data_IF_979023859463
#
_entry.id   IF_979023859463
#
_cell.length_a   1.000
_cell.length_b   1.000
_cell.length_c   1.000
_cell.angle_alpha   90.00
_cell.angle_beta   90.00
_cell.angle_gamma   90.00
#
_symmetry.space_group_name_H-M   'P 1'
#
loop_
_entity.id
_entity.type
_entity.pdbx_description
1 polymer ?
#
# COMPACT_ATOMS: atom_id res chain seq x y z
N UNK A 1 -48.70 16.22 37.23
CA UNK A 1 -48.40 17.00 36.23
C UNK A 1 -46.94 17.41 35.59
N UNK A 2 -46.48 17.88 37.37
CA UNK A 2 -45.13 17.99 37.17
C UNK A 2 -43.86 17.13 37.72
N UNK A 3 -44.55 15.76 37.74
CA UNK A 3 -43.55 14.73 37.74
C UNK A 3 -43.18 14.19 36.19
N UNK A 4 -44.42 14.12 35.55
CA UNK A 4 -44.32 13.66 34.21
C UNK A 4 -43.60 14.56 33.11
N UNK A 5 -43.57 15.67 33.29
CA UNK A 5 -42.68 16.68 32.39
C UNK A 5 -41.70 16.32 32.99
N UNK A 6 -41.42 16.44 34.01
CA UNK A 6 -39.83 15.66 34.62
C UNK A 6 -38.97 14.79 34.38
N UNK A 7 -40.32 13.20 34.69
CA UNK A 7 -39.07 12.09 33.40
C UNK A 7 -39.56 12.63 31.94
N UNK A 8 -40.40 12.87 31.01
CA UNK A 8 -40.44 13.37 29.62
C UNK A 8 -38.93 14.38 29.63
N UNK A 9 -38.34 15.12 30.15
CA UNK A 9 -36.97 16.24 30.22
C UNK A 9 -36.32 15.29 30.11
N UNK A 10 -35.87 14.33 31.47
CA UNK A 10 -34.93 13.26 31.51
C UNK A 10 -34.90 12.39 30.39
N UNK A 11 -35.84 11.63 29.83
CA UNK A 11 -35.76 11.02 28.58
C UNK A 11 -35.00 11.13 27.24
N UNK A 12 -35.59 13.02 27.02
CA UNK A 12 -34.85 13.78 25.85
C UNK A 12 -33.82 13.58 26.08
N UNK A 13 -32.97 14.06 27.49
CA UNK A 13 -31.27 14.05 27.66
C UNK A 13 -30.54 12.78 27.56
N UNK A 14 -31.36 11.68 27.83
CA UNK A 14 -30.80 10.40 27.41
C UNK A 14 -30.71 9.97 25.69
N UNK A 15 -31.79 10.61 25.71
CA UNK A 15 -31.88 10.17 23.56
C UNK A 15 -30.69 10.68 23.10
N UNK A 16 -30.36 12.25 23.67
CA UNK A 16 -29.71 12.94 23.15
C UNK A 16 -28.32 12.57 22.97
N UNK A 17 -28.03 11.70 23.44
CA UNK A 17 -26.62 11.32 23.99
C UNK A 17 -26.12 10.27 23.08
N UNK A 18 -26.90 9.90 22.43
CA UNK A 18 -26.71 8.20 21.58
C UNK A 18 -26.60 8.78 20.09
N UNK A 19 -26.76 9.96 20.11
CA UNK A 19 -27.03 10.76 18.56
C UNK A 19 -25.35 11.53 18.20
N UNK A 20 -24.78 11.78 19.24
CA UNK A 20 -23.30 12.52 18.85
C UNK A 20 -22.48 11.31 17.63
N UNK A 21 -22.57 9.92 17.70
CA UNK A 21 -21.48 9.53 16.89
C UNK A 21 -21.94 9.14 15.70
N UNK A 22 -23.68 9.16 14.92
CA UNK A 22 -23.61 9.13 14.08
C UNK A 22 -24.13 10.36 12.93
N UNK A 23 -23.72 12.16 13.67
CA UNK A 23 -24.02 13.35 13.50
C UNK A 23 -22.06 13.38 12.88
N UNK A 24 -20.98 12.80 13.46
CA UNK A 24 -20.04 13.02 13.40
C UNK A 24 -19.50 12.73 11.65
N UNK A 25 -20.10 10.98 11.43
CA UNK A 25 -20.05 10.55 10.53
C UNK A 25 -21.02 10.93 9.49
N UNK A 26 -21.43 12.13 9.55
CA UNK A 26 -21.94 12.38 8.34
C UNK A 26 -20.66 13.60 7.81
N UNK A 27 -19.91 13.89 8.30
CA UNK A 27 -19.02 15.25 8.17
C UNK A 27 -17.49 14.58 7.56
N UNK A 28 -17.50 12.97 7.63
CA UNK A 28 -16.27 12.47 7.60
C UNK A 28 -15.85 13.22 5.71
N UNK A 29 -14.75 13.04 6.02
CA UNK A 29 -14.02 13.57 4.17
C UNK A 29 -13.25 12.69 3.52
N UNK A 30 -14.10 11.72 2.40
CA UNK A 30 -13.16 11.13 1.87
C UNK A 30 -12.97 11.12 0.68
N UNK A 31 -11.63 11.09 0.64
CA UNK A 31 -10.80 11.51 -0.69
C UNK A 31 -9.86 9.83 -1.37
N UNK A 32 -9.56 9.92 -2.45
CA UNK A 32 -8.59 8.76 -3.13
C UNK A 32 -6.85 9.29 -3.03
N UNK A 33 -5.72 8.33 -3.11
CA UNK A 33 -4.55 8.89 -2.66
C UNK A 33 -4.11 7.84 -3.19
N UNK A 34 -2.91 7.79 -3.88
CA UNK A 34 -2.08 6.62 -3.88
C UNK A 34 -0.29 7.08 -3.19
N UNK A 35 -0.51 5.73 -2.61
CA UNK A 35 0.73 5.66 -1.69
C UNK A 35 2.04 5.18 -2.64
N UNK A 36 3.51 5.50 -2.75
CA UNK A 36 4.15 4.90 -3.43
C UNK A 36 5.45 4.88 -3.33
N UNK A 37 6.29 3.55 -3.33
CA UNK A 37 7.89 3.82 -3.24
C UNK A 37 8.25 3.07 -4.37
N UNK A 38 9.30 3.99 -5.10
CA UNK A 38 10.60 3.75 -6.21
C UNK A 38 11.30 2.28 -5.56
N UNK A 39 11.27 1.17 -6.50
CA UNK A 39 12.72 -0.01 -5.73
C UNK A 39 13.57 0.18 -7.00
N UNK A 40 14.71 0.91 -6.80
CA UNK A 40 15.87 0.80 -7.55
C UNK A 40 16.95 -1.20 -7.46
N UNK A 41 16.60 -1.23 -8.44
CA UNK A 41 17.12 -2.72 -8.75
C UNK A 41 18.45 -2.34 -9.33
N UNK A 42 19.66 -2.77 -8.97
CA UNK A 42 20.69 -2.83 -9.43
C UNK A 42 21.31 -4.22 -9.91
N UNK A 43 21.56 -4.84 -10.56
CA UNK A 43 22.05 -5.99 -10.80
C UNK A 43 23.69 -5.72 -11.40
N UNK A 44 24.38 -6.17 -11.03
CA UNK A 44 25.52 -5.88 -11.46
C UNK A 44 26.10 -7.46 -11.39
N UNK A 45 27.30 -7.67 -12.27
CA UNK A 45 28.19 -8.85 -12.92
C UNK A 45 28.31 -9.46 -11.41
N UNK A 46 27.88 -10.09 -10.80
CA UNK A 46 28.21 -11.19 -9.83
C UNK A 46 28.73 -12.05 -10.24
N UNK A 47 29.45 -12.98 -9.96
CA UNK A 47 29.76 -14.31 -10.19
C UNK A 47 28.52 -15.20 -10.20
N UNK A 48 28.50 -15.87 -11.73
CA UNK A 48 27.63 -16.46 -12.25
C UNK A 48 27.37 -17.82 -11.66
N UNK A 49 26.26 -18.01 -11.04
CA UNK A 49 26.13 -19.81 -10.38
C UNK A 49 25.93 -20.41 -12.08
N UNK A 50 26.87 -21.01 -12.22
CA UNK A 50 27.35 -21.32 -13.55
C UNK A 50 25.95 -22.70 -14.13
N UNK A 51 25.10 -22.38 -13.68
CA UNK A 51 24.06 -23.21 -13.95
C UNK A 51 22.57 -22.95 -14.11
N UNK A 52 22.19 -21.76 -14.34
CA UNK A 52 21.14 -21.13 -14.74
C UNK A 52 21.46 -19.68 -15.38
N UNK A 53 21.16 -19.65 -16.51
CA UNK A 53 21.40 -18.46 -17.38
C UNK A 53 20.59 -16.59 -16.41
N UNK A 54 20.65 -16.97 -14.82
CA UNK A 54 19.64 -16.05 -14.44
C UNK A 54 20.31 -15.26 -13.46
N UNK A 55 20.34 -14.09 -12.65
CA UNK A 55 20.78 -13.30 -11.89
C UNK A 55 19.85 -12.91 -10.67
N UNK A 56 20.43 -12.86 -9.75
CA UNK A 56 19.61 -12.98 -8.41
C UNK A 56 19.64 -11.63 -8.20
N UNK A 57 18.38 -10.70 -7.64
CA UNK A 57 18.46 -8.96 -6.93
C UNK A 57 17.75 -9.38 -5.76
N UNK A 58 17.78 -8.07 -5.08
CA UNK A 58 17.07 -7.70 -4.30
C UNK A 58 17.11 -6.29 -4.03
N UNK A 59 15.73 -5.87 -3.72
CA UNK A 59 15.67 -4.12 -3.59
C UNK A 59 14.75 -3.52 -2.36
N UNK A 60 14.98 -2.62 -1.54
CA UNK A 60 13.62 -2.50 -0.70
C UNK A 60 13.85 -0.41 -0.71
N UNK A 61 12.84 -0.32 -0.43
CA UNK A 61 12.33 1.00 0.12
C UNK A 61 11.67 1.21 1.29
N UNK A 62 11.73 2.24 2.03
CA UNK A 62 10.97 2.60 3.08
C UNK A 62 9.98 4.22 2.17
N UNK A 63 8.78 3.65 2.55
CA UNK A 63 7.12 4.66 2.40
C UNK A 63 6.76 5.26 3.66
N UNK A 64 6.44 6.37 4.33
CA UNK A 64 6.19 7.11 5.08
C UNK A 64 5.05 8.24 4.18
N UNK A 65 3.97 7.59 4.82
CA UNK A 65 2.55 8.31 4.45
C UNK A 65 2.83 9.61 4.79
N UNK A 66 3.71 10.39 5.79
CA UNK A 66 3.79 11.61 5.84
C UNK A 66 4.23 12.22 4.39
N UNK A 67 5.03 11.71 3.74
CA UNK A 67 5.43 12.47 2.66
C UNK A 67 4.38 12.35 0.91
N UNK A 68 3.45 11.79 1.51
CA UNK A 68 1.93 12.43 0.85
C UNK A 68 1.24 13.44 1.44
N UNK A 69 1.12 14.70 0.63
CA UNK A 69 0.81 16.01 1.03
C UNK A 69 -1.11 15.59 1.29
N UNK A 70 -1.85 14.97 0.71
CA UNK A 70 -3.41 14.22 1.19
C UNK A 70 -3.46 14.15 2.30
N UNK A 71 -2.51 12.83 2.96
CA UNK A 71 -2.67 12.21 3.97
C UNK A 71 -2.28 12.83 4.97
N UNK A 72 -1.17 13.61 4.84
CA UNK A 72 -0.13 14.26 5.79
C UNK A 72 -1.39 15.68 6.71
N UNK A 73 -2.12 16.31 5.80
CA UNK A 73 -3.07 16.78 6.17
C UNK A 73 -4.01 16.67 7.26
N UNK A 74 -4.57 15.06 7.24
CA UNK A 74 -5.19 14.14 8.11
C UNK A 74 -4.73 13.02 8.74
N UNK A 75 -3.52 12.93 9.15
CA UNK A 75 -3.11 11.92 9.49
C UNK A 75 -3.41 11.42 10.83
N UNK A 76 -3.81 12.84 11.74
CA UNK A 76 -4.15 12.44 12.87
C UNK A 76 -5.63 12.41 13.18
N UNK A 77 -6.47 12.65 12.16
CA UNK A 77 -8.24 12.61 11.57
C UNK A 77 -8.47 10.90 11.02
N UNK A 78 -7.63 10.49 10.54
CA UNK A 78 -7.70 9.38 9.44
C UNK A 78 -8.07 7.98 10.44
N UNK A 79 -9.35 7.33 10.30
CA UNK A 79 -10.18 6.71 10.69
C UNK A 79 -10.13 5.22 9.64
N UNK A 80 -9.71 5.38 8.58
CA UNK A 80 -9.83 4.05 7.58
C UNK A 80 -8.87 4.53 5.89
N UNK A 81 -8.35 3.73 5.92
CA UNK A 81 -7.63 3.12 4.41
C UNK A 81 -7.96 1.62 3.70
N UNK A 82 -8.79 2.22 2.71
CA UNK A 82 -8.80 1.41 1.94
C UNK A 82 -8.51 0.83 0.79
N UNK A 83 -7.80 -0.39 0.23
CA UNK A 83 -7.07 -0.26 -0.49
C UNK A 83 -8.13 -0.48 -1.67
N UNK A 84 -7.57 -0.12 -2.86
CA UNK A 84 -8.00 -0.49 -4.05
C UNK A 84 -7.66 -1.40 -4.95
N UNK A 85 -6.38 -0.56 -5.26
CA UNK A 85 -5.59 -1.13 -5.94
C UNK A 85 -4.38 -1.37 -5.58
N UNK A 86 -3.54 -2.37 -5.82
CA UNK A 86 -1.97 -2.19 -5.75
C UNK A 86 -1.38 -2.33 -7.54
N UNK A 87 -0.45 -1.78 -7.86
CA UNK A 87 -0.14 -1.24 -9.24
C UNK A 87 1.91 -1.63 -9.00
N UNK A 88 2.43 -2.68 -9.97
CA UNK A 88 3.48 -2.31 -10.21
C UNK A 88 3.80 -1.80 -11.24
N UNK A 89 4.36 -0.56 -11.95
CA UNK A 89 4.82 0.24 -12.72
C UNK A 89 6.22 0.05 -13.32
N UNK A 90 6.82 -0.16 -14.12
CA UNK A 90 8.77 0.23 -14.58
C UNK A 90 8.38 1.58 -15.06
N UNK A 91 9.34 2.51 -14.61
CA UNK A 91 9.23 3.62 -14.75
C UNK A 91 10.59 4.03 -15.00
N UNK A 92 11.53 2.67 -15.24
CA UNK A 92 13.01 3.00 -15.90
C UNK A 92 13.37 1.75 -16.09
N UNK A 93 14.35 1.74 -17.37
CA UNK A 93 15.31 0.38 -17.59
C UNK A 93 15.93 0.57 -18.71
N UNK A 94 17.12 0.69 -18.43
CA UNK A 94 18.33 0.98 -19.23
C UNK A 94 18.86 -0.33 -20.01
N UNK A 95 18.01 -1.24 -20.29
CA UNK A 95 18.39 -2.49 -20.86
C UNK A 95 17.43 -3.06 -21.61
N UNK A 96 17.38 -3.76 -22.61
CA UNK A 96 16.34 -4.47 -23.71
C UNK A 96 16.15 -5.38 -23.26
N UNK A 97 15.15 -6.58 -23.50
CA UNK A 97 15.17 -8.07 -23.08
C UNK A 97 14.95 -8.37 -21.73
N UNK A 98 14.91 -7.61 -20.68
CA UNK A 98 14.98 -8.23 -19.30
C UNK A 98 13.71 -8.59 -18.89
N UNK A 99 13.93 -10.04 -18.26
CA UNK A 99 12.64 -10.40 -17.81
C UNK A 99 12.82 -10.78 -16.43
N UNK A 100 12.27 -10.66 -15.52
CA UNK A 100 11.92 -11.18 -14.24
C UNK A 100 11.15 -12.49 -14.09
N UNK A 101 12.03 -13.34 -13.69
CA UNK A 101 11.78 -15.05 -13.60
C UNK A 101 10.41 -15.17 -12.35
N UNK A 102 9.43 -16.01 -12.92
CA UNK A 102 8.60 -16.77 -11.77
C UNK A 102 9.11 -16.80 -10.67
N UNK A 103 8.66 -16.57 -9.38
CA UNK A 103 8.92 -16.51 -7.94
C UNK A 103 9.62 -15.58 -7.61
N UNK A 104 9.86 -14.56 -8.45
CA UNK A 104 9.92 -13.08 -8.27
C UNK A 104 8.40 -12.54 -7.06
N UNK A 105 9.29 -11.77 -5.88
CA UNK A 105 8.29 -11.43 -4.95
C UNK A 105 8.22 -10.20 -4.76
N UNK A 106 6.90 -9.36 -4.67
CA UNK A 106 6.94 -8.19 -3.93
C UNK A 106 6.38 -8.35 -2.45
N UNK A 107 7.31 -7.23 -1.69
CA UNK A 107 6.18 -7.46 0.08
C UNK A 107 6.19 -6.21 0.42
N UNK A 108 4.73 -6.07 0.73
CA UNK A 108 5.03 -4.40 2.18
C UNK A 108 5.10 -5.44 3.30
N UNK A 109 5.59 -4.59 4.47
CA UNK A 109 6.01 -4.52 6.04
C UNK A 109 5.91 -3.55 6.62
N UNK A 110 5.57 -3.72 7.75
CA UNK A 110 5.96 -3.13 8.65
C UNK A 110 6.61 -3.91 10.07
N UNK A 111 6.48 -3.21 11.52
CA UNK A 111 7.34 -3.73 12.19
C UNK A 111 6.36 -5.26 13.12
N UNK A 112 4.72 -5.47 12.29
CA UNK A 112 3.98 -6.13 12.90
C UNK A 112 3.26 -7.06 11.74
N UNK A 113 3.23 -6.70 11.07
CA UNK A 113 2.38 -7.24 9.72
C UNK A 113 3.11 -7.16 8.29
N UNK A 114 3.15 -8.50 7.47
CA UNK A 114 3.47 -8.12 6.12
C UNK A 114 2.40 -8.65 4.99
N UNK A 115 2.46 -8.56 4.07
CA UNK A 115 1.89 -8.93 2.59
C UNK A 115 3.09 -9.10 1.63
N UNK A 116 2.63 -10.03 0.83
CA UNK A 116 3.56 -10.51 -0.36
C UNK A 116 2.97 -11.21 -1.35
N UNK A 117 2.96 -11.05 -2.53
CA UNK A 117 2.53 -10.96 -4.11
C UNK A 117 3.73 -11.87 -4.58
N UNK A 118 3.42 -12.79 -5.52
CA UNK A 118 4.27 -14.02 -5.96
C UNK A 118 4.27 -13.59 -7.66
N UNK A 119 5.02 -13.41 -8.27
CA UNK A 119 4.91 -13.52 -9.74
C UNK A 119 4.48 -14.94 -9.93
N UNK A 120 3.56 -15.70 -10.73
CA UNK A 120 3.39 -16.97 -11.00
C UNK A 120 3.80 -17.22 -12.37
N UNK A 121 4.40 -16.36 -13.40
CA UNK A 121 4.74 -16.35 -14.40
C UNK A 121 6.19 -15.33 -14.82
N UNK A 122 6.71 -15.22 -15.81
CA UNK A 122 7.85 -14.56 -16.47
C UNK A 122 7.05 -13.00 -16.93
N UNK A 123 7.69 -12.08 -15.86
CA UNK A 123 7.33 -10.54 -16.53
C UNK A 123 8.67 -9.76 -17.08
N UNK A 124 8.19 -10.00 -18.49
CA UNK A 124 9.12 -8.62 -19.32
C UNK A 124 8.89 -7.69 -18.74
N UNK A 125 10.40 -6.71 -18.46
CA UNK A 125 10.55 -5.61 -17.95
C UNK A 125 10.59 -4.27 -19.24
N UNK A 126 9.85 -3.95 -19.58
CA UNK A 126 9.63 -2.85 -20.51
C UNK A 126 9.36 -1.50 -20.04
N UNK A 127 10.25 -0.64 -19.90
CA UNK A 127 9.31 0.61 -19.44
C UNK A 127 8.36 1.67 -19.76
N UNK A 128 7.17 1.45 -18.65
CA UNK A 128 5.83 2.10 -19.06
C UNK A 128 4.72 1.12 -18.97
N UNK A 129 5.27 -0.39 -18.72
CA UNK A 129 4.33 -1.29 -18.69
C UNK A 129 4.26 -1.52 -16.98
N UNK A 130 2.86 -2.33 -16.47
CA UNK A 130 2.30 -1.92 -15.79
C UNK A 130 1.53 -3.19 -15.21
N UNK A 131 1.66 -4.04 -14.10
CA UNK A 131 0.84 -5.13 -13.55
C UNK A 131 0.15 -4.80 -12.03
N UNK A 132 -1.19 -5.09 -12.29
CA UNK A 132 -2.05 -5.03 -11.26
C UNK A 132 -1.35 -6.46 -9.91
N UNK A 133 -1.24 -5.99 -8.47
CA UNK A 133 -1.34 -7.30 -8.22
C UNK A 133 -2.41 -7.89 -7.22
N UNK A 134 -3.37 -8.54 -7.49
CA UNK A 134 -4.19 -9.00 -7.16
C UNK A 134 -4.59 -9.34 -5.68
N UNK A 135 -5.75 -9.17 -5.10
CA UNK A 135 -6.42 -9.45 -3.93
C UNK A 135 -6.07 -10.88 -3.63
N UNK A 136 -5.19 -11.81 -3.55
CA UNK A 136 -5.45 -13.11 -3.53
C UNK A 136 -5.55 -13.46 -2.12
N UNK A 137 -6.67 -14.18 -1.51
CA UNK A 137 -6.77 -14.10 -0.34
C UNK A 137 -6.73 -13.72 0.87
N UNK A 138 -7.12 -12.06 0.62
CA UNK A 138 -7.42 -11.09 1.64
C UNK A 138 -5.76 -10.65 1.71
N UNK A 139 -4.91 -10.18 0.75
CA UNK A 139 -3.99 -9.66 1.03
C UNK A 139 -4.26 -8.32 0.57
N UNK A 140 -5.40 -7.24 0.30
CA UNK A 140 -5.73 -5.79 0.83
C UNK A 140 -5.85 -6.14 2.18
N UNK A 141 -6.87 -6.31 2.80
CA UNK A 141 -7.26 -6.70 3.92
C UNK A 141 -5.52 -6.98 4.99
N UNK A 142 -5.01 -7.19 4.85
CA UNK A 142 -3.40 -7.34 5.33
C UNK A 142 -2.73 -6.23 5.27
N UNK A 143 -2.88 -5.68 3.49
CA UNK A 143 -2.22 -4.51 3.58
C UNK A 143 -2.60 -3.41 4.65
N UNK A 144 -4.33 -2.98 4.40
CA UNK A 144 -4.91 -2.44 5.05
C UNK A 144 -4.28 -1.91 6.20
N UNK A 145 -4.34 -2.80 7.58
CA UNK A 145 -3.65 -3.31 8.68
C UNK A 145 -2.56 -2.92 8.85
N UNK A 146 -1.57 -2.36 7.47
CA UNK A 146 -0.11 -1.73 7.60
C UNK A 146 -0.14 -0.62 7.34
N UNK A 147 -0.97 0.05 6.69
CA UNK A 147 -1.71 1.13 6.42
C UNK A 147 -2.13 1.49 7.33
N UNK A 148 -2.85 1.04 8.51
CA UNK A 148 -3.80 1.76 9.56
C UNK A 148 -2.91 1.85 10.72
N UNK A 149 -1.95 1.92 10.51
CA UNK A 149 -0.80 1.98 11.50
C UNK A 149 0.02 3.31 11.49
N UNK A 150 -0.62 4.57 10.40
CA UNK A 150 -0.15 5.37 9.72
C UNK A 150 1.52 5.30 9.95
N UNK A 151 2.46 4.69 10.37
CA UNK A 151 3.69 4.47 10.19
C UNK A 151 4.40 4.50 9.19
N UNK A 152 5.26 4.74 9.29
CA UNK A 152 6.67 4.19 7.99
C UNK A 152 6.26 2.53 7.55
N UNK A 153 6.57 1.84 6.72
CA UNK A 153 6.18 0.66 6.04
C UNK A 153 7.30 0.57 5.01
N UNK A 154 7.36 -0.54 4.69
CA UNK A 154 8.89 -1.03 3.39
C UNK A 154 8.08 -1.88 2.84
N UNK A 155 8.69 -1.13 1.11
CA UNK A 155 8.73 -2.23 -0.06
C UNK A 155 10.22 -2.92 -0.03
N UNK A 156 9.96 -4.24 -0.47
CA UNK A 156 10.75 -4.99 -0.93
C UNK A 156 10.39 -5.90 -1.89
N UNK A 157 10.95 -6.56 -2.77
CA UNK A 157 11.56 -7.01 -3.83
C UNK A 157 12.52 -8.13 -3.96
N UNK A 158 12.54 -9.67 -4.37
CA UNK A 158 13.15 -10.26 -4.53
C UNK A 158 13.36 -11.15 -5.60
N UNK A 159 14.19 -11.52 -6.33
CA UNK A 159 13.89 -12.67 -7.51
C UNK A 159 15.05 -13.20 -8.03
N UNK A 160 14.95 -13.22 -9.62
CA UNK A 160 15.71 -13.28 -10.39
C UNK A 160 15.31 -12.90 -11.71
N UNK A 161 15.98 -12.24 -12.59
CA UNK A 161 16.52 -12.18 -14.41
C UNK A 161 17.23 -12.38 -15.15
N UNK A 162 16.80 -12.56 -16.28
CA UNK A 162 17.68 -12.72 -17.39
C UNK A 162 19.31 -12.21 -17.69
N UNK A 163 18.99 -11.30 -17.34
CA UNK A 163 19.99 -10.20 -17.35
C UNK A 163 20.97 -9.74 -16.69
N UNK A 164 22.39 -9.16 -16.65
CA UNK A 164 22.88 -8.39 -15.68
C UNK A 164 23.59 -7.53 -16.08
N UNK A 165 24.24 -6.75 -15.51
CA UNK A 165 24.55 -5.31 -15.62
C UNK A 165 23.12 -4.38 -16.16
N UNK A 166 22.20 -4.59 -14.91
CA UNK A 166 21.26 -3.99 -15.59
C UNK A 166 20.39 -2.92 -14.32
N UNK A 167 20.05 -1.93 -14.41
CA UNK A 167 19.82 -1.01 -13.66
C UNK A 167 17.54 -0.28 -14.06
N UNK A 168 16.70 -1.28 -12.79
CA UNK A 168 15.53 -0.73 -13.26
C UNK A 168 15.06 -0.02 -12.07
N UNK A 169 14.00 0.85 -12.37
CA UNK A 169 12.91 1.48 -10.88
C UNK A 169 12.20 0.69 -11.59
N UNK A 170 11.43 0.43 -10.81
CA UNK A 170 9.63 -0.09 -10.23
C UNK A 170 9.17 0.31 -9.25
N UNK A 171 8.18 1.37 -9.65
CA UNK A 171 7.11 1.91 -8.32
C UNK A 171 6.12 0.79 -8.30
N UNK A 172 6.07 0.90 -6.74
CA UNK A 172 5.02 -0.33 -6.41
C UNK A 172 3.83 1.12 -5.84
N UNK A 173 2.53 1.26 -6.75
CA UNK A 173 1.67 2.26 -6.14
C UNK A 173 0.44 1.33 -5.24
N UNK A 174 -0.02 2.14 -3.91
CA UNK A 174 -1.01 1.75 -3.37
C UNK A 174 -1.98 2.30 -3.64
N UNK A 175 -3.17 2.46 -4.27
CA UNK A 175 -4.13 3.33 -4.50
C UNK A 175 -5.31 3.00 -3.74
N UNK A 176 -5.63 4.17 -2.29
CA UNK A 176 -6.23 3.89 -1.30
C UNK A 176 -7.41 5.07 -1.50
N UNK A 177 -8.67 4.28 -1.05
CA UNK A 177 -9.29 5.08 -0.34
C UNK A 177 -9.51 5.60 1.06
N UNK A 178 -9.12 6.98 1.39
CA UNK A 178 -9.03 7.39 2.96
C UNK A 178 -10.45 8.00 3.26
N UNK A 179 -10.81 7.67 4.31
CA UNK A 179 -11.90 8.15 5.50
C UNK A 179 -11.39 8.71 6.72
N UNK A 180 -11.51 10.60 6.36
CA UNK A 180 -10.80 11.20 7.72
C UNK A 180 -12.30 12.11 8.42
N UNK A 181 -11.98 12.34 9.58
CA UNK A 181 -12.96 13.08 10.54
C UNK A 181 -12.22 14.31 9.69
N UNK A 182 -13.28 15.47 9.82
CA UNK A 182 -13.01 16.67 9.32
C UNK A 182 -11.69 17.14 10.38
N UNK A 183 -11.21 18.60 10.05
CA UNK A 183 -10.09 19.09 10.35
C UNK A 183 -11.02 20.35 11.79
#
# INVERSE_FOLDING_TARGET
MKNLIRVVLLLIMTAGLSSCEKVRSIFDVEFDTTLSGDLEIDIQDMEVLKSAEVYAFQAEVSVDPLDNEDIADYIDNIKEMNVDDVILSVEYVNKQDVVFKSGTYFRVANYANEVTWTLSGDWPIVEGTEITLEDLGGTYDALEKILDTKGVFTVSTEGTCTETNVFIVIRLGIDTKVTASPL
#
